data_IF_867090783187
#
_entry.id   IF_867090783187
#
_cell.length_a   1.000
_cell.length_b   1.000
_cell.length_c   1.000
_cell.angle_alpha   90.00
_cell.angle_beta   90.00
_cell.angle_gamma   90.00
#
_symmetry.space_group_name_H-M   'P 1'
#
loop_
_entity.id
_entity.type
_entity.pdbx_description
1 polymer ?
#
# COMPACT_ATOMS: atom_id res chain seq x y z
N UNK A 1 -44.62 -1.66 19.77
CA UNK A 1 -43.43 -1.05 20.77
C UNK A 1 -42.34 -2.24 20.92
N UNK A 2 -41.64 -2.90 20.47
CA UNK A 2 -41.12 -4.00 21.11
C UNK A 2 -39.89 -3.49 21.67
N UNK A 3 -39.39 -2.85 22.22
CA UNK A 3 -37.63 -2.58 22.85
C UNK A 3 -37.18 -3.96 22.26
N UNK A 4 -36.67 -4.20 21.73
CA UNK A 4 -35.46 -5.22 21.94
C UNK A 4 -34.16 -5.32 22.59
N UNK A 5 -34.20 -5.54 23.77
CA UNK A 5 -32.77 -5.36 24.42
C UNK A 5 -31.67 -5.97 23.73
N UNK A 6 -30.53 -5.44 23.82
CA UNK A 6 -29.47 -5.28 23.54
C UNK A 6 -28.66 -6.38 24.78
N UNK A 7 -28.56 -7.51 24.25
CA UNK A 7 -27.88 -8.64 24.94
C UNK A 7 -26.89 -8.10 25.55
N UNK A 8 -26.68 -8.07 27.10
CA UNK A 8 -25.16 -7.90 27.99
C UNK A 8 -24.53 -8.79 28.10
N UNK A 9 -23.61 -8.17 27.11
CA UNK A 9 -21.55 -8.73 27.06
C UNK A 9 -21.28 -7.54 27.23
N UNK A 10 -21.59 -6.12 27.63
CA UNK A 10 -20.59 -5.07 27.88
C UNK A 10 -19.96 -5.39 29.24
N UNK A 11 -20.28 -6.17 29.86
CA UNK A 11 -19.06 -6.17 31.40
C UNK A 11 -18.25 -7.35 30.81
N UNK A 12 -16.83 -7.11 30.35
CA UNK A 12 -15.62 -7.16 30.41
C UNK A 12 -14.61 -6.80 29.73
N UNK A 13 -14.34 -5.12 30.54
CA UNK A 13 -12.82 -4.25 30.60
C UNK A 13 -12.39 -5.12 29.19
N UNK A 14 -12.93 -4.26 27.83
CA UNK A 14 -12.60 -4.41 26.80
C UNK A 14 -12.71 -3.18 25.77
N UNK A 15 -12.90 -1.99 25.78
CA UNK A 15 -13.39 -0.52 25.72
C UNK A 15 -12.19 -0.65 25.03
N UNK A 16 -11.13 -0.63 24.41
CA UNK A 16 -10.23 -0.43 23.86
C UNK A 16 -10.01 -1.38 22.80
N UNK A 17 -10.46 -2.54 22.73
CA UNK A 17 -10.36 -3.42 22.03
C UNK A 17 -11.73 -3.57 20.89
N UNK A 18 -12.56 -2.94 21.49
CA UNK A 18 -14.33 -2.62 20.75
C UNK A 18 -14.07 -1.30 20.05
N UNK A 19 -13.52 -0.51 20.68
CA UNK A 19 -13.18 1.12 19.79
C UNK A 19 -12.58 0.95 18.45
N UNK A 20 -11.25 -0.05 18.65
CA UNK A 20 -10.44 -0.57 17.31
C UNK A 20 -11.06 -1.37 16.30
N UNK A 21 -12.00 -2.33 16.87
CA UNK A 21 -12.50 -3.36 15.66
C UNK A 21 -13.85 -2.77 15.38
N UNK A 22 -14.43 -1.54 15.97
CA UNK A 22 -15.37 -0.96 15.31
C UNK A 22 -15.34 -0.09 14.25
N UNK A 23 -13.70 0.37 14.44
CA UNK A 23 -12.83 1.43 13.46
C UNK A 23 -12.71 0.58 11.96
N UNK A 24 -11.67 -0.48 12.65
CA UNK A 24 -11.43 -1.44 11.12
C UNK A 24 -12.52 -1.70 10.49
N UNK A 25 -13.37 -2.18 10.98
CA UNK A 25 -14.67 -2.27 10.31
C UNK A 25 -15.30 -1.42 9.82
N UNK A 26 -15.45 0.02 9.94
CA UNK A 26 -16.25 1.20 9.57
C UNK A 26 -15.01 1.05 8.43
N UNK A 27 -13.73 1.21 8.06
CA UNK A 27 -13.15 1.38 7.12
C UNK A 27 -13.51 0.78 5.80
N UNK A 28 -14.04 -0.68 5.71
CA UNK A 28 -14.25 -1.61 4.74
C UNK A 28 -15.53 -1.47 4.48
N UNK A 29 -16.45 -0.61 5.45
CA UNK A 29 -18.09 -0.50 5.77
C UNK A 29 -18.23 0.87 5.86
N UNK A 30 -18.12 1.70 4.86
CA UNK A 30 -18.18 3.03 5.44
C UNK A 30 -19.74 3.58 5.39
N UNK A 31 -20.50 2.45 4.75
CA UNK A 31 -22.45 3.34 4.74
C UNK A 31 -22.75 2.32 5.98
N UNK A 32 -22.18 1.62 6.76
CA UNK A 32 -22.86 0.83 8.25
C UNK A 32 -23.62 1.60 9.41
N UNK A 33 -24.74 2.06 8.99
CA UNK A 33 -24.88 2.90 10.01
C UNK A 33 -25.59 2.76 11.39
N UNK A 34 -25.48 1.34 11.50
CA UNK A 34 -25.15 1.04 13.25
C UNK A 34 -23.68 1.15 13.58
N UNK A 35 -22.47 0.76 12.53
CA UNK A 35 -21.40 0.64 13.40
C UNK A 35 -20.68 2.66 13.46
N UNK A 36 -21.03 3.41 12.34
CA UNK A 36 -21.64 4.66 12.32
C UNK A 36 -21.79 5.37 13.85
N UNK A 37 -22.95 4.89 14.46
CA UNK A 37 -23.79 5.32 15.49
C UNK A 37 -22.76 4.93 16.91
N UNK A 38 -22.19 3.54 16.57
CA UNK A 38 -21.22 2.97 17.44
C UNK A 38 -19.72 4.06 17.45
N UNK A 39 -19.30 4.13 16.86
CA UNK A 39 -18.29 4.90 16.27
C UNK A 39 -18.34 6.79 17.11
N UNK A 40 -19.89 6.90 16.63
CA UNK A 40 -20.28 8.02 17.18
C UNK A 40 -20.23 7.83 18.95
N UNK A 41 -20.46 7.05 19.61
CA UNK A 41 -20.59 7.11 21.28
C UNK A 41 -19.18 6.65 21.13
N UNK A 42 -18.48 5.58 20.71
CA UNK A 42 -17.11 5.90 20.90
C UNK A 42 -16.12 6.79 21.39
N UNK A 43 -16.21 7.83 20.07
CA UNK A 43 -15.65 8.94 20.00
C UNK A 43 -16.19 10.16 21.28
N UNK A 44 -17.37 9.58 21.86
CA UNK A 44 -17.63 11.05 22.77
C UNK A 44 -16.89 10.59 24.32
N UNK A 45 -16.73 9.11 24.36
CA UNK A 45 -15.91 8.50 25.43
C UNK A 45 -14.26 9.35 25.54
N UNK A 46 -14.24 9.53 27.13
CA UNK A 46 -12.81 10.19 27.41
C UNK A 46 -11.57 9.11 26.92
N UNK A 47 -10.79 9.72 26.37
CA UNK A 47 -9.66 9.36 25.76
C UNK A 47 -9.57 8.20 25.15
N UNK A 48 -10.98 8.02 24.23
CA UNK A 48 -11.00 7.14 23.12
C UNK A 48 -10.22 6.99 21.90
N UNK A 49 -9.75 8.49 21.80
CA UNK A 49 -9.10 8.69 20.40
C UNK A 49 -7.61 8.26 20.73
N UNK A 50 -7.32 7.77 21.58
CA UNK A 50 -6.09 6.93 21.37
C UNK A 50 -5.86 5.11 21.11
N UNK A 51 -7.68 4.64 21.25
CA UNK A 51 -7.90 3.49 21.32
C UNK A 51 -8.20 3.55 19.82
N UNK A 52 -8.70 4.40 18.91
CA UNK A 52 -9.21 4.45 17.80
C UNK A 52 -7.82 4.36 16.32
N UNK A 53 -7.82 2.92 16.59
CA UNK A 53 -6.90 2.60 15.62
C UNK A 53 -7.23 1.33 14.17
N UNK A 54 -6.85 1.24 13.32
CA UNK A 54 -7.19 0.25 12.43
C UNK A 54 -6.21 -1.27 13.17
N UNK A 55 -6.72 -2.06 13.15
CA UNK A 55 -6.70 -3.29 13.46
C UNK A 55 -6.26 -4.21 12.37
N UNK A 56 -6.01 -4.16 11.04
CA UNK A 56 -5.58 -4.75 9.75
C UNK A 56 -4.78 -3.70 8.80
N UNK A 57 -4.62 -2.78 9.66
CA UNK A 57 -3.47 -1.78 9.30
C UNK A 57 -2.10 -2.70 8.47
N UNK A 58 -1.69 -3.00 7.59
CA UNK A 58 -0.30 -3.68 6.95
C UNK A 58 0.96 -3.03 7.53
N UNK A 59 1.96 -3.69 7.73
CA UNK A 59 3.08 -2.82 8.48
C UNK A 59 3.64 -2.05 7.21
N UNK A 60 3.76 -2.16 6.31
CA UNK A 60 4.44 -1.41 5.54
C UNK A 60 3.81 0.40 5.21
N UNK A 61 2.18 0.22 5.33
CA UNK A 61 1.63 1.19 5.98
C UNK A 61 1.85 2.17 6.50
N UNK A 62 2.01 1.63 7.62
CA UNK A 62 2.65 2.26 8.89
C UNK A 62 4.02 2.92 8.92
N UNK A 63 5.05 2.46 8.32
CA UNK A 63 5.81 2.49 8.08
C UNK A 63 6.43 3.77 6.70
N UNK A 64 5.38 3.63 5.21
CA UNK A 64 5.10 4.29 4.69
C UNK A 64 4.76 6.00 5.35
N UNK A 65 3.44 5.73 6.36
CA UNK A 65 3.10 6.91 6.78
C UNK A 65 4.36 7.63 7.51
N UNK A 66 5.34 7.00 8.64
CA UNK A 66 6.07 7.31 9.56
C UNK A 66 7.23 8.19 8.64
N UNK A 67 7.34 7.54 7.19
CA UNK A 67 8.49 8.17 6.69
C UNK A 67 8.09 9.42 5.73
N UNK A 68 6.76 9.72 5.89
CA UNK A 68 6.01 10.54 4.96
C UNK A 68 6.19 11.86 5.84
N UNK A 69 5.82 11.70 7.44
CA UNK A 69 5.74 12.36 8.46
C UNK A 69 7.22 13.21 8.66
N UNK A 70 8.61 11.99 8.35
CA UNK A 70 9.83 12.31 8.61
C UNK A 70 10.24 13.00 7.23
N UNK A 71 9.69 12.85 6.48
CA UNK A 71 10.09 13.51 5.23
C UNK A 71 9.72 15.26 4.99
N UNK A 72 8.39 15.24 5.67
CA UNK A 72 8.39 16.69 5.61
C UNK A 72 8.39 17.45 6.77
N UNK A 73 9.29 16.72 8.05
CA UNK A 73 9.85 17.33 9.06
C UNK A 73 11.50 17.03 8.95
N UNK A 74 11.83 17.10 7.47
CA UNK A 74 13.35 17.05 6.74
C UNK A 74 14.47 15.80 7.73
N UNK A 75 13.73 14.96 8.15
CA UNK A 75 14.19 13.88 8.96
C UNK A 75 14.65 12.61 7.62
N UNK A 76 15.38 13.09 6.77
CA UNK A 76 15.83 12.57 5.23
C UNK A 76 16.33 11.28 6.06
N UNK A 77 16.87 10.75 7.17
CA UNK A 77 17.39 9.26 7.46
C UNK A 77 16.22 8.76 8.05
N UNK A 78 15.56 8.81 8.98
CA UNK A 78 14.30 8.44 9.28
C UNK A 78 13.21 8.19 7.73
N UNK A 79 12.97 8.73 7.19
CA UNK A 79 12.42 8.37 5.57
C UNK A 79 13.09 7.74 5.06
N UNK A 80 14.25 7.58 4.57
CA UNK A 80 15.06 6.33 4.13
C UNK A 80 14.72 4.99 4.65
N UNK A 81 14.93 5.22 5.80
CA UNK A 81 14.91 4.06 6.64
C UNK A 81 13.55 2.98 6.99
N UNK A 82 12.54 4.10 6.82
CA UNK A 82 11.25 3.76 6.77
C UNK A 82 10.67 2.93 5.40
N UNK A 83 10.83 3.94 4.47
CA UNK A 83 10.68 3.72 3.32
C UNK A 83 11.21 2.81 2.66
N UNK A 84 12.56 2.15 2.93
CA UNK A 84 13.58 0.66 2.14
C UNK A 84 13.15 -0.45 3.23
N UNK A 85 12.14 -0.35 4.51
CA UNK A 85 11.50 -0.77 5.26
C UNK A 85 9.81 -1.35 4.48
N UNK A 86 9.00 -0.08 4.31
CA UNK A 86 8.02 -0.49 3.33
C UNK A 86 7.75 -1.05 2.16
N UNK A 87 8.98 -0.74 1.29
CA UNK A 87 8.76 -0.79 -0.37
C UNK A 87 8.87 -2.81 -0.35
N UNK A 88 9.83 -3.81 0.02
CA UNK A 88 9.69 -5.16 0.43
C UNK A 88 8.37 -5.56 1.80
N UNK A 89 8.13 -4.66 2.58
CA UNK A 89 6.92 -5.67 2.97
C UNK A 89 5.69 -5.45 2.06
N UNK A 90 5.43 -4.11 1.61
CA UNK A 90 4.30 -3.97 0.53
C UNK A 90 4.57 -5.53 -0.90
N UNK A 91 5.74 -5.21 -1.37
CA UNK A 91 5.76 -6.43 -2.47
C UNK A 91 5.52 -7.78 -1.67
N UNK A 92 6.09 -8.14 -0.64
CA UNK A 92 5.62 -9.50 0.43
C UNK A 92 3.98 -9.24 0.19
N UNK A 93 3.33 -8.14 0.42
CA UNK A 93 1.59 -8.37 0.68
C UNK A 93 0.61 -8.52 -0.40
N UNK A 94 1.32 -7.95 -1.22
CA UNK A 94 1.13 -7.78 -3.06
C UNK A 94 0.97 -9.46 -3.22
N UNK A 95 2.35 -10.22 -3.55
CA UNK A 95 2.50 -11.25 -3.36
C UNK A 95 1.50 -12.31 -2.75
N UNK A 96 1.26 -11.57 -1.68
CA UNK A 96 0.38 -12.70 -0.74
C UNK A 96 -1.23 -12.54 -1.24
N UNK A 97 -1.37 -10.95 -1.57
CA UNK A 97 -2.69 -11.11 -1.87
C UNK A 97 -3.08 -12.10 -3.70
N UNK A 98 -1.80 -11.93 -4.66
CA UNK A 98 -1.89 -12.91 -6.16
C UNK A 98 -2.44 -14.19 -5.58
N UNK A 99 -1.42 -14.89 -4.52
CA UNK A 99 -0.95 -16.24 -3.86
C UNK A 99 -2.60 -16.50 -3.58
N UNK A 100 -3.16 -15.63 -2.73
CA UNK A 100 -4.60 -15.88 -2.14
C UNK A 100 -5.68 -16.07 -3.38
N UNK A 101 -5.18 -15.77 -4.33
CA UNK A 101 -6.67 -15.20 -5.43
C UNK A 101 -6.89 -16.72 -6.01
N UNK A 102 -5.79 -17.60 -5.92
CA UNK A 102 -5.93 -18.98 -6.95
C UNK A 102 -6.24 -19.88 -5.68
N UNK A 103 -7.11 -19.50 -4.64
CA UNK A 103 -7.66 -20.57 -4.01
C UNK A 103 -8.73 -21.51 -4.58
N UNK A 104 -9.23 -22.10 -3.80
CA UNK A 104 -10.43 -22.85 -4.20
C UNK A 104 -11.75 -22.70 -4.24
N UNK A 105 -12.14 -22.57 -5.05
CA UNK A 105 -14.03 -21.79 -5.37
C UNK A 105 -14.75 -22.73 -4.66
N UNK A 106 -16.16 -22.22 -4.19
CA UNK A 106 -16.75 -22.81 -3.94
C UNK A 106 -17.98 -23.25 -4.52
N UNK A 107 -18.50 -24.19 -5.28
CA UNK A 107 -19.00 -24.69 -6.42
C UNK A 107 -20.59 -24.08 -6.28
N UNK A 108 -21.20 -23.15 -6.62
CA UNK A 108 -22.70 -22.85 -6.47
C UNK A 108 -23.73 -22.89 -7.25
N UNK A 109 -22.90 -23.70 -8.61
CA UNK A 109 -23.69 -23.74 -9.33
C UNK A 109 -23.29 -24.99 -10.54
N UNK A 110 -24.09 -26.18 -11.16
CA UNK A 110 -23.52 -27.28 -11.81
C UNK A 110 -23.50 -27.15 -13.22
N UNK A 111 -21.99 -26.70 -13.55
CA UNK A 111 -21.92 -26.08 -15.22
C UNK A 111 -20.72 -27.21 -15.48
N UNK A 112 -20.74 -27.24 -16.95
CA UNK A 112 -20.22 -28.04 -17.97
C UNK A 112 -18.45 -27.77 -17.44
N UNK A 113 -17.80 -28.60 -17.32
CA UNK A 113 -16.40 -28.71 -17.06
C UNK A 113 -15.58 -28.41 -17.44
N UNK A 114 -15.86 -27.42 -18.60
CA UNK A 114 -15.10 -26.49 -19.40
C UNK A 114 -15.60 -24.95 -18.95
N UNK A 115 -16.74 -25.04 -19.33
CA UNK A 115 -17.49 -23.44 -18.42
C UNK A 115 -17.04 -23.25 -16.99
N UNK A 116 -17.21 -24.30 -15.95
CA UNK A 116 -16.46 -24.30 -14.62
C UNK A 116 -15.08 -23.64 -14.39
N UNK A 117 -14.55 -24.38 -15.48
CA UNK A 117 -13.11 -24.09 -15.21
C UNK A 117 -12.83 -22.52 -15.96
N UNK A 118 -13.45 -22.16 -17.18
CA UNK A 118 -13.57 -20.75 -17.68
C UNK A 118 -13.52 -19.83 -16.05
N UNK A 119 -14.77 -19.95 -16.50
CA UNK A 119 -15.54 -19.09 -14.73
C UNK A 119 -14.69 -19.20 -13.85
N UNK A 120 -13.46 -19.60 -13.08
CA UNK A 120 -12.73 -19.89 -11.89
C UNK A 120 -11.34 -18.87 -12.58
N UNK A 121 -10.95 -19.02 -13.94
CA UNK A 121 -9.71 -18.31 -14.23
C UNK A 121 -10.22 -16.70 -14.22
N UNK A 122 -11.89 -16.59 -14.94
CA UNK A 122 -12.13 -15.40 -14.34
C UNK A 122 -12.33 -14.23 -13.36
N UNK A 123 -12.76 -15.21 -12.39
CA UNK A 123 -13.20 -14.85 -10.92
C UNK A 123 -11.32 -14.86 -10.36
N UNK A 124 -10.50 -15.57 -10.86
CA UNK A 124 -9.28 -15.52 -10.08
C UNK A 124 -8.22 -14.19 -11.20
N UNK A 125 -9.15 -13.84 -12.25
CA UNK A 125 -8.05 -12.71 -12.81
C UNK A 125 -9.08 -11.32 -11.98
N UNK A 126 -10.02 -11.11 -11.97
CA UNK A 126 -10.43 -10.34 -11.43
C UNK A 126 -10.28 -10.05 -9.86
N UNK A 127 -9.82 -11.35 -9.09
CA UNK A 127 -9.25 -11.01 -8.05
C UNK A 127 -7.72 -10.54 -7.88
N UNK A 128 -6.92 -10.80 -8.50
CA UNK A 128 -5.78 -10.43 -8.70
C UNK A 128 -5.35 -9.20 -9.04
N UNK A 129 -6.85 -8.45 -10.40
CA UNK A 129 -6.63 -7.34 -10.71
C UNK A 129 -7.09 -6.27 -9.91
N UNK A 130 -7.65 -6.61 -8.77
CA UNK A 130 -7.92 -5.90 -7.48
C UNK A 130 -6.69 -5.72 -6.39
N UNK A 131 -5.79 -6.75 -6.31
CA UNK A 131 -4.70 -7.08 -5.45
C UNK A 131 -4.43 -5.50 -5.21
N UNK A 132 -3.45 -4.73 -6.17
CA UNK A 132 -3.18 -3.54 -5.87
C UNK A 132 -4.01 -2.66 -5.33
N UNK A 133 -5.29 -2.25 -5.84
CA UNK A 133 -6.11 -1.39 -5.38
C UNK A 133 -6.41 -1.91 -4.03
N UNK A 134 -6.28 -2.59 -3.62
CA UNK A 134 -7.02 -3.30 -2.24
C UNK A 134 -5.93 -2.79 -1.40
N UNK A 135 -4.86 -2.91 -1.28
CA UNK A 135 -3.20 -2.85 -1.02
C UNK A 135 -2.82 -1.68 -0.91
N UNK A 136 -3.69 -0.63 -1.56
CA UNK A 136 -3.68 0.82 -2.07
C UNK A 136 -3.92 1.74 -0.37
N UNK A 137 -2.97 2.82 0.04
CA UNK A 137 -3.32 2.93 1.47
C UNK A 137 -4.04 4.19 1.28
N UNK A 138 -5.07 4.53 1.88
CA UNK A 138 -6.27 5.67 2.12
C UNK A 138 -5.62 6.47 2.80
N UNK A 139 -4.74 7.77 2.66
CA UNK A 139 -4.64 8.88 3.07
C UNK A 139 -5.25 9.59 2.97
N UNK A 140 -5.95 10.73 4.45
CA UNK A 140 -6.74 11.71 4.40
C UNK A 140 -8.16 11.66 3.25
N UNK A 141 -8.26 10.21 3.46
CA UNK A 141 -9.99 9.85 2.15
C UNK A 141 -9.22 9.86 0.86
N UNK A 142 -8.37 9.30 0.09
CA UNK A 142 -7.92 9.35 -0.96
C UNK A 142 -6.96 8.39 -1.09
N UNK A 143 -6.70 7.34 -1.98
CA UNK A 143 -6.17 6.74 -1.76
C UNK A 143 -4.87 7.29 -2.59
N UNK A 144 -3.56 6.62 -2.26
CA UNK A 144 -2.34 7.06 -3.11
C UNK A 144 -1.72 6.35 -3.97
N UNK A 145 -2.01 7.60 -5.68
CA UNK A 145 -1.79 7.28 -6.65
C UNK A 145 -0.21 6.52 -6.80
N UNK A 146 -0.31 5.72 -7.65
CA UNK A 146 1.18 5.15 -8.03
C UNK A 146 2.09 4.62 -6.72
N UNK A 147 1.21 3.80 -5.24
CA UNK A 147 2.07 4.07 -4.35
C UNK A 147 3.23 3.18 -4.38
N UNK A 148 4.00 2.58 -5.34
CA UNK A 148 5.14 2.21 -5.27
C UNK A 148 6.11 3.15 -6.24
N UNK A 149 5.89 3.81 -6.96
CA UNK A 149 6.47 5.18 -7.66
C UNK A 149 6.52 6.39 -6.63
N UNK A 150 5.50 6.34 -5.69
CA UNK A 150 5.69 7.40 -4.79
C UNK A 150 6.60 7.13 -3.44
N UNK A 151 6.39 6.12 -3.03
CA UNK A 151 8.05 5.57 -2.57
C UNK A 151 8.88 5.44 -3.01
N UNK A 152 9.59 5.60 -4.48
CA UNK A 152 10.79 5.99 -5.02
C UNK A 152 10.99 7.51 -4.81
N UNK A 153 10.17 7.90 -5.70
CA UNK A 153 10.11 9.24 -5.71
C UNK A 153 10.87 9.86 -4.35
N UNK A 154 9.89 9.28 -2.97
CA UNK A 154 10.56 10.08 -1.34
C UNK A 154 11.78 9.63 -1.47
N UNK A 155 12.39 8.08 -1.72
CA UNK A 155 13.89 7.80 -1.55
C UNK A 155 14.79 8.38 -2.45
N UNK A 156 14.29 8.92 -3.76
CA UNK A 156 15.37 9.66 -4.81
C UNK A 156 15.56 10.98 -3.82
N UNK A 157 14.58 11.74 -3.31
CA UNK A 157 14.46 12.64 -2.82
C UNK A 157 15.70 13.31 -1.36
N UNK A 158 15.54 11.75 -0.65
CA UNK A 158 15.74 12.32 0.65
C UNK A 158 17.10 11.50 0.72
N UNK A 159 17.84 10.40 -0.77
CA UNK A 159 18.88 10.39 -0.48
C UNK A 159 19.90 11.19 -1.18
N UNK A 160 19.42 11.91 -1.97
CA UNK A 160 19.50 13.11 -2.44
C UNK A 160 20.30 14.26 -1.91
N UNK A 161 18.98 14.77 -0.89
CA UNK A 161 19.56 15.62 0.28
C UNK A 161 20.58 15.05 1.19
N UNK A 162 21.00 13.61 1.15
CA UNK A 162 22.00 13.80 1.74
C UNK A 162 23.30 13.25 1.04
N UNK A 163 23.02 13.72 -0.35
CA UNK A 163 24.46 13.38 -1.13
C UNK A 163 24.87 11.63 -1.44
N UNK A 164 23.74 11.10 -1.34
CA UNK A 164 23.80 9.50 -1.49
C UNK A 164 23.49 9.07 -2.71
N UNK A 165 24.00 9.75 -4.34
CA UNK A 165 23.38 9.79 -5.33
C UNK A 165 23.89 8.19 -5.92
N UNK A 166 24.52 7.48 -5.73
CA UNK A 166 24.49 6.22 -5.97
C UNK A 166 23.21 5.23 -5.38
N UNK A 167 22.70 5.72 -4.18
CA UNK A 167 21.20 4.88 -4.75
C UNK A 167 19.98 6.27 -4.55
N UNK A 168 20.63 7.90 -5.10
CA UNK A 168 19.26 8.54 -5.46
C UNK A 168 18.78 8.06 -7.11
N UNK A 169 20.35 7.69 -7.85
CA UNK A 169 19.61 7.19 -9.26
C UNK A 169 19.08 6.48 -9.35
N UNK A 170 19.63 4.98 -9.19
CA UNK A 170 18.44 3.88 -9.36
C UNK A 170 17.04 4.20 -8.60
N UNK A 171 17.08 4.87 -7.68
CA UNK A 171 15.65 5.10 -7.18
C UNK A 171 14.62 5.97 -8.38
N UNK A 172 15.29 6.87 -8.98
CA UNK A 172 14.70 8.04 -10.04
C UNK A 172 14.42 7.06 -11.37
N UNK A 173 15.57 6.20 -11.70
CA UNK A 173 15.13 5.08 -12.70
C UNK A 173 13.40 4.06 -12.15
N UNK A 174 13.60 3.67 -11.54
CA UNK A 174 12.72 2.46 -10.34
C UNK A 174 11.49 3.52 -10.71
N UNK A 175 11.56 4.77 -10.27
CA UNK A 175 9.98 5.48 -10.82
C UNK A 175 9.40 5.44 -11.69
N UNK A 176 10.82 5.52 -12.83
CA UNK A 176 10.26 6.09 -13.85
C UNK A 176 9.77 4.80 -14.80
N UNK A 177 9.99 3.31 -14.38
CA UNK A 177 9.47 2.60 -14.44
C UNK A 177 7.31 2.54 -14.70
N UNK A 178 7.19 3.15 -13.78
CA UNK A 178 5.80 3.76 -13.45
C UNK A 178 5.49 5.02 -14.30
N UNK A 179 6.08 5.88 -14.56
CA UNK A 179 6.00 7.57 -14.95
C UNK A 179 7.04 7.89 -16.07
N UNK A 180 6.99 7.37 -16.82
CA UNK A 180 8.36 7.24 -18.11
C UNK A 180 7.82 8.93 -18.88
N UNK A 181 6.86 9.48 -18.31
CA UNK A 181 6.81 10.50 -18.78
C UNK A 181 6.80 12.18 -17.88
N UNK A 182 7.26 11.58 -16.41
CA UNK A 182 7.37 12.75 -15.67
C UNK A 182 8.67 13.04 -16.17
N UNK A 183 8.90 14.84 -16.44
CA UNK A 183 9.69 15.34 -16.96
C UNK A 183 10.41 16.05 -15.79
N UNK A 184 10.44 16.01 -14.69
CA UNK A 184 11.32 16.12 -13.12
C UNK A 184 11.69 15.20 -12.83
N UNK A 185 11.69 14.17 -12.71
CA UNK A 185 12.19 12.87 -12.92
C UNK A 185 13.58 12.71 -13.81
N UNK A 186 12.72 12.97 -15.11
CA UNK A 186 13.55 12.60 -16.21
C UNK A 186 15.01 13.82 -16.27
N UNK A 187 14.70 14.88 -15.69
CA UNK A 187 15.35 16.14 -15.35
C UNK A 187 16.63 15.51 -14.44
N UNK A 188 16.22 15.47 -13.47
CA UNK A 188 17.03 14.60 -12.15
C UNK A 188 18.07 13.25 -12.87
N UNK A 189 17.45 12.37 -13.72
CA UNK A 189 18.28 11.82 -13.96
C UNK A 189 19.69 12.88 -14.90
N UNK A 190 19.27 13.60 -15.58
CA UNK A 190 19.94 14.40 -16.89
C UNK A 190 21.27 14.88 -15.54
N UNK A 191 20.41 15.58 -14.77
CA UNK A 191 21.71 16.29 -13.90
C UNK A 191 22.79 15.07 -13.36
N UNK A 192 21.86 14.00 -12.75
CA UNK A 192 22.77 12.87 -12.25
C UNK A 192 23.97 12.43 -13.44
N UNK A 193 23.31 12.47 -14.30
CA UNK A 193 24.38 11.75 -15.51
C UNK A 193 25.92 12.77 -15.71
N UNK A 194 25.28 14.42 -15.89
CA UNK A 194 26.01 14.99 -16.22
C UNK A 194 26.82 15.38 -15.06
N UNK A 195 26.83 14.95 -13.63
CA UNK A 195 27.85 14.81 -12.73
C UNK A 195 28.16 13.64 -12.78
N UNK A 196 28.10 12.74 -13.14
CA UNK A 196 28.47 11.43 -13.01
C UNK A 196 30.15 11.24 -12.12
N UNK A 197 31.33 12.10 -12.92
CA UNK A 197 32.18 12.19 -12.21
C UNK A 197 32.68 12.34 -11.01
N UNK A 198 31.99 13.45 -10.80
CA UNK A 198 31.91 14.18 -9.37
C UNK A 198 31.10 13.54 -8.52
N UNK A 199 30.68 12.65 -8.54
CA UNK A 199 29.68 11.81 -7.99
C UNK A 199 30.13 10.20 -7.56
N UNK A 200 30.79 9.79 -8.63
CA UNK A 200 31.66 8.37 -8.89
C UNK A 200 30.51 7.42 -9.35
N UNK A 201 29.90 8.04 -9.78
CA UNK A 201 28.52 7.07 -10.59
C UNK A 201 29.13 6.53 -11.74
N UNK A 202 28.58 5.44 -11.90
CA UNK A 202 28.55 4.43 -12.93
C UNK A 202 27.44 3.74 -13.89
N UNK A 203 27.33 3.35 -14.67
CA UNK A 203 26.46 3.05 -15.74
C UNK A 203 25.66 2.16 -14.75
N UNK A 204 25.93 1.18 -13.70
CA UNK A 204 25.15 0.59 -13.05
C UNK A 204 24.01 1.80 -12.39
N UNK A 205 24.47 2.67 -11.63
CA UNK A 205 23.22 3.54 -10.81
C UNK A 205 22.30 3.96 -11.92
N UNK A 206 22.37 4.07 -12.81
CA UNK A 206 21.33 4.34 -14.17
C UNK A 206 20.62 3.39 -14.65
N UNK A 207 20.77 1.91 -13.74
CA UNK A 207 19.43 1.03 -14.15
C UNK A 207 18.27 1.34 -13.16
N UNK A 208 17.04 0.64 -13.33
CA UNK A 208 16.25 0.49 -11.78
C UNK A 208 16.78 -0.57 -10.90
N UNK A 209 16.45 -0.25 -9.44
CA UNK A 209 16.70 -1.43 -8.26
C UNK A 209 16.46 -2.56 -8.47
N UNK A 210 17.60 -3.69 -8.59
CA UNK A 210 17.49 -4.72 -9.00
C UNK A 210 16.12 -5.59 -8.66
N UNK A 211 15.62 -6.68 -9.09
CA UNK A 211 14.69 -7.55 -8.73
C UNK A 211 13.47 -7.32 -8.58
N UNK A 212 13.20 -6.93 -7.54
CA UNK A 212 11.86 -7.10 -7.25
C UNK A 212 10.55 -5.76 -7.84
N UNK A 213 11.23 -4.81 -8.07
CA UNK A 213 10.53 -3.26 -8.73
C UNK A 213 10.19 -3.95 -10.07
N UNK A 214 11.27 -4.28 -11.01
CA UNK A 214 11.03 -4.85 -12.06
C UNK A 214 10.17 -6.07 -12.56
N UNK A 215 10.30 -6.95 -11.26
CA UNK A 215 9.34 -8.10 -11.25
C UNK A 215 8.03 -7.65 -11.15
N UNK A 216 7.73 -6.62 -10.17
CA UNK A 216 6.21 -6.25 -9.65
C UNK A 216 5.81 -5.49 -11.17
N UNK A 217 6.86 -4.62 -12.18
CA UNK A 217 5.98 -4.19 -12.59
C UNK A 217 5.65 -4.84 -13.71
N UNK A 218 6.75 -5.87 -14.39
CA UNK A 218 6.04 -7.13 -15.72
C UNK A 218 5.51 -7.85 -14.71
N UNK A 219 4.70 -8.26 -13.70
CA UNK A 219 3.38 -8.86 -13.40
C UNK A 219 2.25 -7.79 -13.62
N UNK A 220 2.27 -6.79 -12.86
CA UNK A 220 1.37 -5.73 -13.20
C UNK A 220 1.08 -5.19 -15.09
N UNK A 221 1.87 -5.41 -16.08
CA UNK A 221 1.59 -5.59 -17.24
C UNK A 221 1.08 -6.39 -17.73
N UNK A 222 1.18 -7.63 -17.22
CA UNK A 222 1.14 -9.14 -17.66
C UNK A 222 -0.44 -9.23 -17.67
N UNK A 223 -0.84 -8.61 -15.57
CA UNK A 223 -2.36 -8.58 -15.46
C UNK A 223 -2.99 -7.76 -16.51
N UNK A 224 -2.81 -6.38 -16.78
CA UNK A 224 -3.66 -5.94 -17.24
C UNK A 224 -3.90 -6.06 -19.06
N UNK A 225 -2.71 -7.00 -19.32
CA UNK A 225 -2.48 -7.44 -20.95
C UNK A 225 -3.64 -8.36 -20.84
N UNK A 226 -3.71 -9.54 -19.64
CA UNK A 226 -5.01 -10.28 -19.70
C UNK A 226 -6.30 -10.24 -19.29
N UNK A 227 -6.48 -8.73 -19.13
CA UNK A 227 -8.03 -8.45 -18.29
C UNK A 227 -8.62 -7.68 -20.07
#
# INVERSE_FOLDING_TARGET
MSTLQLPGSATANNLPKAIAAAHTFLLKHPDDEMMKKNMAYYKSLPDAEDYIKDLETKSYESLFIRAVRAYNGENWRTSITDMELALPDFFKAFYECLAACEGAREITDFKDFYLSIADHYVEVLECKLQCEGNLTPVIGGYPVEKFVATMYHYLQFAYYKLSDLKNAAPCAVSYLLFDPNDKVMQQNLVYYQYHRDKWGLSDEHFQPRPGEVVEYVDDLLELEETS
#
